data_IF_771451527291
#
_entry.id   IF_771451527291
#
_cell.length_a   1.000
_cell.length_b   1.000
_cell.length_c   1.000
_cell.angle_alpha   90.00
_cell.angle_beta   90.00
_cell.angle_gamma   90.00
#
_symmetry.space_group_name_H-M   'P 1'
#
loop_
_entity.id
_entity.type
_entity.pdbx_description
1 polymer ?
#
# COMPACT_ATOMS: atom_id res chain seq x y z
N UNK A 1 -12.06 -29.91 -1.41
CA UNK A 1 -13.09 -28.79 -2.56
C UNK A 1 -13.57 -27.96 -1.78
N UNK A 2 -12.99 -26.53 -1.37
CA UNK A 2 -13.85 -25.69 0.01
C UNK A 2 -14.41 -25.00 -0.93
N UNK A 3 -14.92 -24.81 -1.43
CA UNK A 3 -16.26 -23.36 -1.92
C UNK A 3 -15.67 -22.23 -0.57
N UNK A 4 -14.57 -21.23 -0.98
CA UNK A 4 -14.79 -20.02 -0.68
C UNK A 4 -16.40 -19.00 -0.96
N UNK A 5 -16.98 -19.24 0.02
CA UNK A 5 -18.72 -18.59 -0.42
C UNK A 5 -17.46 -17.09 -0.66
N UNK A 6 -17.97 -16.85 -2.06
CA UNK A 6 -17.84 -14.80 -2.35
C UNK A 6 -18.53 -14.00 -1.36
N UNK A 7 -18.22 -14.14 0.03
CA UNK A 7 -18.75 -13.12 0.79
C UNK A 7 -18.99 -11.75 -0.15
N UNK A 8 -19.85 -11.28 -0.96
CA UNK A 8 -19.88 -10.50 -1.16
C UNK A 8 -20.37 -8.84 -0.51
N UNK A 9 -19.46 -9.48 0.67
CA UNK A 9 -20.32 -8.20 2.23
C UNK A 9 -18.95 -7.57 2.53
N UNK A 10 -18.92 -6.37 2.61
CA UNK A 10 -17.70 -5.72 3.04
C UNK A 10 -17.75 -5.78 4.47
N UNK A 11 -16.12 -6.35 4.88
CA UNK A 11 -15.76 -6.47 6.16
C UNK A 11 -16.20 -5.41 6.91
N UNK A 12 -16.64 -5.79 8.20
CA UNK A 12 -16.63 -4.84 9.49
C UNK A 12 -15.55 -4.04 10.05
N UNK A 13 -16.17 -2.49 10.30
CA UNK A 13 -14.43 -2.70 10.71
C UNK A 13 -13.80 -2.68 12.13
N UNK A 14 -13.93 -3.97 12.44
CA UNK A 14 -13.28 -5.01 13.75
C UNK A 14 -12.78 -5.75 12.91
N UNK A 15 -13.25 -6.40 11.76
CA UNK A 15 -12.33 -7.15 10.79
C UNK A 15 -11.32 -6.20 10.25
N UNK A 16 -11.61 -5.32 9.72
CA UNK A 16 -10.45 -4.28 9.08
C UNK A 16 -9.35 -4.18 9.83
N UNK A 17 -9.78 -3.57 11.48
CA UNK A 17 -8.74 -3.02 12.38
C UNK A 17 -7.97 -4.48 12.96
N UNK A 18 -8.35 -5.49 13.04
CA UNK A 18 -8.00 -7.01 12.92
C UNK A 18 -6.31 -7.44 11.72
N UNK A 19 -7.41 -7.17 10.59
CA UNK A 19 -6.52 -7.23 9.60
C UNK A 19 -5.16 -6.36 9.29
N UNK A 20 -5.62 -5.34 9.59
CA UNK A 20 -4.79 -4.18 9.85
C UNK A 20 -3.52 -4.63 10.99
N UNK A 21 -4.30 -5.16 12.06
CA UNK A 21 -2.89 -5.89 13.48
C UNK A 21 -2.34 -6.71 12.55
N UNK A 22 -3.10 -8.04 12.54
CA UNK A 22 -2.02 -9.07 11.54
C UNK A 22 -1.04 -8.67 10.70
N UNK A 23 -1.29 -7.60 9.54
CA UNK A 23 -0.43 -7.17 8.64
C UNK A 23 0.85 -6.08 9.52
N UNK A 24 0.62 -5.29 10.52
CA UNK A 24 1.60 -4.63 11.11
C UNK A 24 2.55 -5.68 11.93
N UNK A 25 2.06 -6.93 12.59
CA UNK A 25 2.47 -7.84 13.33
C UNK A 25 3.54 -8.82 12.14
N UNK A 26 3.32 -9.35 11.26
CA UNK A 26 4.31 -9.52 10.06
C UNK A 26 4.92 -8.61 9.25
N UNK A 27 4.41 -7.50 9.50
CA UNK A 27 5.45 -6.46 8.71
C UNK A 27 6.82 -6.68 9.88
N UNK A 28 6.35 -6.67 11.00
CA UNK A 28 7.42 -6.24 11.69
C UNK A 28 8.55 -7.40 11.96
N UNK A 29 7.60 -8.63 12.01
CA UNK A 29 8.93 -9.52 11.76
C UNK A 29 9.72 -9.62 10.78
N UNK A 30 9.31 -9.37 9.38
CA UNK A 30 10.28 -9.49 8.18
C UNK A 30 11.39 -7.96 8.08
N UNK A 31 10.56 -7.15 9.03
CA UNK A 31 11.58 -6.55 9.23
C UNK A 31 12.91 -6.59 9.80
N UNK A 32 12.65 -7.62 11.71
CA UNK A 32 13.70 -8.12 11.86
C UNK A 32 14.41 -9.13 11.18
N UNK A 33 13.62 -9.80 9.88
CA UNK A 33 14.18 -10.33 9.53
C UNK A 33 15.65 -9.95 8.46
N UNK A 34 15.12 -8.95 7.59
CA UNK A 34 15.21 -7.94 6.58
C UNK A 34 16.74 -7.28 7.86
N UNK A 35 16.62 -7.15 8.85
CA UNK A 35 17.58 -6.62 9.62
C UNK A 35 19.24 -7.42 9.81
N UNK A 36 18.37 -8.82 10.04
CA UNK A 36 19.07 -10.19 10.42
C UNK A 36 20.19 -10.47 8.70
N UNK A 37 19.51 -10.46 7.74
CA UNK A 37 19.94 -10.30 6.62
C UNK A 37 21.08 -9.21 6.58
N UNK A 38 20.96 -8.24 6.61
CA UNK A 38 21.34 -6.77 6.68
C UNK A 38 22.99 -7.30 7.21
N UNK A 39 22.47 -7.47 8.47
CA UNK A 39 24.06 -7.78 9.57
C UNK A 39 24.68 -8.79 8.97
N UNK A 40 24.55 -9.78 8.68
CA UNK A 40 25.07 -10.76 7.77
C UNK A 40 25.88 -10.59 6.79
N UNK A 41 24.93 -9.35 5.72
CA UNK A 41 25.82 -9.04 4.19
C UNK A 41 26.79 -8.48 5.47
N UNK A 42 26.92 -7.56 5.79
CA UNK A 42 27.97 -6.33 6.34
C UNK A 42 29.15 -7.11 7.01
N UNK A 43 29.00 -8.59 7.74
CA UNK A 43 29.94 -9.43 8.13
C UNK A 43 30.45 -10.00 7.32
N UNK A 44 30.15 -10.89 6.52
CA UNK A 44 30.29 -11.70 5.18
C UNK A 44 31.22 -10.44 4.49
N UNK A 45 30.83 -8.89 3.75
CA UNK A 45 31.40 -8.52 2.78
C UNK A 45 32.89 -8.10 3.67
N UNK A 46 33.01 -8.15 5.03
CA UNK A 46 34.32 -7.74 6.03
C UNK A 46 34.90 -8.74 6.09
N UNK A 47 34.20 -9.70 6.27
CA UNK A 47 35.22 -11.53 7.05
C UNK A 47 35.79 -11.94 5.92
N UNK A 48 34.97 -12.37 4.45
CA UNK A 48 35.11 -12.87 3.62
C UNK A 48 34.59 -12.60 2.09
N UNK A 49 35.10 -11.45 1.62
CA UNK A 49 34.34 -10.86 0.90
C UNK A 49 34.40 -11.25 -0.71
N UNK A 50 35.50 -12.53 -0.93
CA UNK A 50 35.39 -13.12 -2.31
C UNK A 50 35.03 -14.37 -1.73
N UNK A 51 33.58 -14.53 -0.84
CA UNK A 51 32.34 -15.09 -0.98
C UNK A 51 31.22 -14.70 -1.41
N UNK A 52 31.63 -14.79 -2.83
CA UNK A 52 30.48 -13.92 -4.00
C UNK A 52 29.26 -14.75 -3.53
N UNK A 53 28.87 -15.81 -3.80
CA UNK A 53 28.13 -16.41 -3.92
C UNK A 53 27.00 -16.61 -3.28
N UNK A 54 27.51 -16.94 -1.84
CA UNK A 54 26.78 -16.53 -0.72
C UNK A 54 26.25 -14.99 -0.30
N UNK A 55 27.07 -14.11 -0.62
CA UNK A 55 26.70 -13.02 -0.82
C UNK A 55 25.72 -12.27 -1.59
N UNK A 56 25.81 -12.78 -2.61
CA UNK A 56 24.51 -12.85 -3.82
C UNK A 56 23.50 -13.14 -3.12
N UNK A 57 23.13 -14.42 -2.91
CA UNK A 57 22.13 -15.20 -2.19
C UNK A 57 21.24 -14.22 -1.29
N UNK A 58 22.00 -13.88 -0.20
CA UNK A 58 21.68 -13.12 0.57
C UNK A 58 21.32 -11.27 0.15
N UNK A 59 21.86 -10.81 -0.91
CA UNK A 59 21.26 -9.87 -1.74
C UNK A 59 19.89 -9.88 -2.48
N UNK A 60 19.60 -11.35 -2.51
CA UNK A 60 18.79 -11.95 -3.32
C UNK A 60 17.38 -11.74 -2.08
N UNK A 61 17.60 -12.19 -1.18
CA UNK A 61 17.14 -12.61 0.08
C UNK A 61 16.34 -11.04 0.35
N UNK A 62 17.90 -10.13 0.53
CA UNK A 62 17.18 -8.78 1.06
C UNK A 62 16.01 -7.85 0.01
N UNK A 63 16.40 -8.34 -0.94
CA UNK A 63 15.58 -7.41 -2.22
C UNK A 63 13.69 -8.16 -2.01
N UNK A 64 14.16 -9.78 -2.11
CA UNK A 64 12.59 -10.08 -1.24
C UNK A 64 12.23 -9.86 -0.54
N UNK A 65 12.67 -9.35 0.71
CA UNK A 65 11.95 -9.30 1.84
C UNK A 65 11.69 -7.81 2.03
N UNK A 66 12.86 -7.26 1.28
CA UNK A 66 12.09 -5.26 1.01
C UNK A 66 10.87 -5.72 0.28
N UNK A 67 10.74 -6.15 -1.07
CA UNK A 67 9.65 -6.41 -1.56
C UNK A 67 8.34 -6.04 -0.84
N UNK A 68 8.29 -7.70 0.06
CA UNK A 68 7.20 -8.22 0.73
C UNK A 68 6.82 -6.50 1.72
N UNK A 69 7.73 -6.15 2.52
CA UNK A 69 7.59 -4.94 3.29
C UNK A 69 6.76 -4.14 2.39
N UNK A 70 7.05 -3.55 1.60
CA UNK A 70 6.86 -2.86 1.13
C UNK A 70 5.34 -2.70 0.52
N UNK A 71 5.08 -4.55 0.13
CA UNK A 71 3.49 -4.92 -0.38
C UNK A 71 2.49 -5.02 1.29
N UNK A 72 3.28 -4.96 2.03
CA UNK A 72 2.32 -5.01 3.36
C UNK A 72 2.71 -3.77 3.60
N UNK A 73 3.62 -2.62 3.94
CA UNK A 73 3.15 -1.25 3.91
C UNK A 73 2.20 -0.81 3.03
N UNK A 74 2.55 -0.88 1.68
CA UNK A 74 0.59 -0.29 1.07
C UNK A 74 -0.45 -1.17 1.34
N UNK A 75 -0.62 -2.02 1.64
CA UNK A 75 -1.61 -3.31 1.86
C UNK A 75 -2.13 -2.51 3.54
N UNK A 76 -1.95 -2.24 4.17
CA UNK A 76 -1.72 -1.36 5.67
C UNK A 76 -2.29 0.19 5.49
N UNK A 77 -1.41 0.90 4.19
CA UNK A 77 -2.21 2.25 4.42
C UNK A 77 -3.16 2.26 3.60
N UNK A 78 -3.62 1.10 2.58
CA UNK A 78 -5.26 0.61 1.57
C UNK A 78 -6.07 1.20 3.22
N UNK A 79 -5.80 -0.01 3.89
CA UNK A 79 -7.10 -0.22 4.98
C UNK A 79 -7.00 0.89 5.99
N UNK A 80 -5.83 1.69 6.20
CA UNK A 80 -6.15 3.08 6.86
C UNK A 80 -7.25 3.83 6.40
N UNK A 81 -6.87 4.04 4.79
CA UNK A 81 -7.84 4.90 4.16
C UNK A 81 -9.19 4.60 4.42
N UNK A 82 -9.26 3.39 4.29
CA UNK A 82 -11.18 2.69 4.10
C UNK A 82 -11.22 2.81 5.60
N UNK A 83 -10.95 2.65 6.93
CA UNK A 83 -11.07 2.75 7.93
C UNK A 83 -11.32 3.96 7.99
N UNK A 84 -10.59 5.09 7.98
CA UNK A 84 -10.83 6.21 8.08
C UNK A 84 -12.61 7.06 7.60
N UNK A 85 -12.47 6.40 6.87
CA UNK A 85 -13.82 6.62 5.66
C UNK A 85 -14.97 6.09 6.83
N UNK A 86 -14.68 4.81 6.97
CA UNK A 86 -16.46 3.87 7.26
C UNK A 86 -15.59 4.69 9.27
N UNK A 87 -14.59 5.04 9.80
CA UNK A 87 -14.87 5.71 11.61
C UNK A 87 -15.08 7.17 11.44
N UNK A 88 -15.13 7.96 10.27
CA UNK A 88 -15.37 9.15 10.11
C UNK A 88 -16.83 9.41 9.97
N UNK A 89 -17.97 8.40 9.70
CA UNK A 89 -18.95 8.36 9.62
C UNK A 89 -18.95 9.43 8.46
N UNK A 90 -18.56 9.61 7.01
CA UNK A 90 -18.35 10.63 6.60
C UNK A 90 -20.08 11.03 5.84
N UNK A 91 -20.31 9.77 5.33
CA UNK A 91 -21.35 9.12 4.58
C UNK A 91 -22.42 8.82 5.17
N UNK A 92 -22.74 8.93 6.57
CA UNK A 92 -24.39 8.86 7.00
C UNK A 92 -24.78 7.72 6.53
N UNK A 93 -25.98 7.65 6.21
CA UNK A 93 -26.61 6.48 5.68
C UNK A 93 -26.38 6.53 4.32
N UNK A 94 -25.71 7.02 4.05
CA UNK A 94 -25.80 6.86 2.39
C UNK A 94 -24.39 5.48 1.91
N UNK A 95 -23.61 5.34 3.55
CA UNK A 95 -22.44 4.93 3.51
C UNK A 95 -23.33 3.11 2.79
N UNK A 96 -25.07 2.77 3.11
CA UNK A 96 -24.84 1.47 2.72
C UNK A 96 -25.46 2.05 1.32
N UNK A 97 -25.65 2.83 0.38
CA UNK A 97 -26.44 3.17 -0.69
C UNK A 97 -24.17 2.84 -1.51
N UNK A 98 -23.00 3.46 -1.01
CA UNK A 98 -22.20 2.85 -1.80
C UNK A 98 -21.79 1.35 -1.40
N UNK A 99 -22.11 0.52 -0.58
CA UNK A 99 -21.67 -0.93 -0.19
C UNK A 99 -22.78 -1.47 -1.02
N UNK A 100 -23.99 -1.14 -1.50
CA UNK A 100 -24.96 -1.55 -2.78
C UNK A 100 -24.25 -1.59 -4.01
N UNK A 101 -23.11 -0.29 -4.19
CA UNK A 101 -23.70 -0.17 -5.32
C UNK A 101 -22.08 -0.26 -5.64
N UNK A 102 -20.87 -0.19 -5.08
CA UNK A 102 -19.45 -0.34 -5.34
C UNK A 102 -19.17 -1.49 -4.28
N UNK A 103 -18.12 -2.84 -5.16
CA UNK A 103 -17.82 -3.68 -4.63
C UNK A 103 -16.82 -3.64 -3.45
N UNK A 104 -16.29 -4.27 -2.41
CA UNK A 104 -15.18 -3.81 -1.51
C UNK A 104 -13.89 -3.48 -2.88
N UNK A 105 -14.13 -4.48 -3.42
CA UNK A 105 -12.39 -4.55 -4.35
C UNK A 105 -12.47 -3.21 -4.64
N UNK A 106 -13.63 -3.28 -5.57
CA UNK A 106 -13.71 -1.62 -5.92
C UNK A 106 -13.10 -0.49 -5.72
N UNK A 107 -13.51 -0.44 -4.20
CA UNK A 107 -13.41 0.51 -2.89
C UNK A 107 -11.75 0.63 -2.86
N UNK A 108 -11.39 -0.82 -3.00
CA UNK A 108 -9.82 -0.45 -2.72
C UNK A 108 -9.05 -0.31 -3.85
N UNK A 109 -9.34 -0.48 -4.61
CA UNK A 109 -9.31 -0.19 -6.17
C UNK A 109 -9.01 1.46 -5.70
N UNK A 110 -9.96 1.83 -6.00
CA UNK A 110 -10.23 3.61 -5.92
C UNK A 110 -9.13 4.49 -4.94
N UNK A 111 -9.21 3.98 -3.51
CA UNK A 111 -7.93 4.33 -2.51
C UNK A 111 -7.06 4.35 -3.32
N UNK A 112 -6.41 3.12 -3.85
CA UNK A 112 -4.76 3.14 -4.55
C UNK A 112 -4.83 3.68 -5.73
N UNK A 113 -5.88 4.51 -7.08
CA UNK A 113 -5.71 4.84 -8.16
C UNK A 113 -6.03 6.19 -7.28
N UNK A 114 -6.47 6.80 -6.35
CA UNK A 114 -6.48 7.71 -5.68
C UNK A 114 -5.34 8.44 -5.09
N UNK A 115 -4.65 7.71 -5.06
CA UNK A 115 -3.06 7.80 -4.65
C UNK A 115 -3.08 7.73 -2.94
N UNK A 116 -4.25 7.28 -2.58
CA UNK A 116 -4.03 7.20 -0.40
C UNK A 116 -4.92 8.46 -0.06
N UNK A 117 -5.24 9.02 -1.36
CA UNK A 117 -5.81 10.30 -0.61
C UNK A 117 -7.14 9.92 -0.66
N UNK A 118 -7.67 10.25 0.81
CA UNK A 118 -9.02 10.23 1.51
C UNK A 118 -10.10 10.95 0.89
N UNK A 119 -9.44 12.20 0.43
CA UNK A 119 -10.39 13.83 -0.15
C UNK A 119 -10.52 12.88 -1.16
N UNK A 120 -9.87 12.58 -2.36
CA UNK A 120 -9.77 11.96 -3.23
C UNK A 120 -11.15 10.83 -3.50
N UNK A 121 -10.53 9.71 -3.06
CA UNK A 121 -11.41 8.49 -2.88
C UNK A 121 -12.83 8.94 -2.03
N UNK A 122 -12.97 9.90 -1.26
CA UNK A 122 -14.37 10.23 -0.72
C UNK A 122 -15.13 11.41 -1.85
N UNK A 123 -14.33 12.15 -2.45
CA UNK A 123 -14.82 12.53 -4.12
C UNK A 123 -15.40 11.66 -5.18
N UNK A 124 -14.62 10.29 -5.61
CA UNK A 124 -14.92 9.46 -6.46
C UNK A 124 -16.11 8.98 -5.73
N UNK A 125 -16.03 8.05 -4.87
CA UNK A 125 -17.53 7.32 -4.11
C UNK A 125 -18.52 8.27 -4.24
N UNK A 126 -18.83 9.51 -4.12
CA UNK A 126 -19.34 10.65 -3.58
C UNK A 126 -20.11 10.47 -5.25
N UNK A 127 -19.84 10.56 -6.39
CA UNK A 127 -19.96 10.64 -7.52
C UNK A 127 -20.50 9.29 -8.16
N UNK A 128 -19.39 7.88 -7.58
CA UNK A 128 -19.93 7.21 -8.34
C UNK A 128 -21.30 6.15 -7.25
N UNK A 129 -21.43 6.70 -6.15
CA UNK A 129 -22.79 6.48 -5.69
C UNK A 129 -23.65 7.11 -6.04
N UNK A 130 -23.80 8.06 -6.71
CA UNK A 130 -24.61 9.35 -6.98
C UNK A 130 -25.28 9.84 -6.19
N UNK A 131 -24.41 10.27 -5.12
CA UNK A 131 -25.22 11.16 -3.79
C UNK A 131 -25.75 12.71 -4.03
N UNK A 132 -26.52 12.85 -3.90
CA UNK A 132 -26.59 14.63 -4.13
C UNK A 132 -27.03 15.11 -2.87
N UNK A 133 -26.46 15.17 -1.97
CA UNK A 133 -26.12 15.95 -0.62
C UNK A 133 -25.14 16.72 -0.26
N UNK A 134 -25.52 18.12 -0.36
CA UNK A 134 -24.74 19.42 -0.46
C UNK A 134 -24.07 19.22 0.91
N UNK A 135 -24.51 18.60 2.19
CA UNK A 135 -24.41 18.42 3.51
C UNK A 135 -23.07 17.51 3.36
N UNK A 136 -23.24 16.36 2.72
CA UNK A 136 -22.13 15.47 2.53
C UNK A 136 -21.30 15.59 1.45
N UNK A 137 -21.31 16.32 0.29
CA UNK A 137 -19.88 17.17 -0.01
C UNK A 137 -19.44 18.31 0.89
N UNK A 138 -19.88 18.59 1.36
CA UNK A 138 -19.27 19.82 2.46
C UNK A 138 -18.46 19.65 2.92
N UNK A 139 -18.99 18.08 3.72
CA UNK A 139 -18.01 17.49 4.58
C UNK A 139 -16.77 16.67 3.66
N UNK A 140 -16.71 16.27 2.73
CA UNK A 140 -15.96 15.91 1.97
C UNK A 140 -14.81 16.92 1.55
N UNK A 141 -15.39 18.18 1.01
CA UNK A 141 -14.77 19.21 0.90
C UNK A 141 -13.42 19.77 1.88
N UNK A 142 -14.56 19.89 3.15
CA UNK A 142 -13.39 20.31 4.15
C UNK A 142 -12.44 19.02 4.94
N UNK A 143 -12.44 18.12 4.08
CA UNK A 143 -11.36 17.35 4.60
C UNK A 143 -9.72 17.87 4.44
N UNK A 144 -8.84 17.40 4.96
CA UNK A 144 -7.33 17.61 4.58
C UNK A 144 -6.76 17.44 3.22
N UNK A 145 -6.46 18.04 2.79
CA UNK A 145 -5.24 17.61 1.30
C UNK A 145 -4.52 16.96 1.73
N UNK A 146 -4.49 15.66 1.45
CA UNK A 146 -3.27 14.82 2.02
C UNK A 146 -2.00 15.29 1.85
N UNK A 147 -1.02 15.28 2.42
CA UNK A 147 0.71 15.38 2.57
C UNK A 147 1.35 16.55 1.42
N UNK A 148 2.19 17.05 1.75
CA UNK A 148 2.54 18.09 1.17
C UNK A 148 3.64 17.29 -0.09
N UNK A 149 3.26 18.53 -1.19
CA UNK A 149 4.08 18.22 -2.44
C UNK A 149 5.14 17.99 -2.49
N UNK A 150 5.93 17.02 -3.16
CA UNK A 150 6.86 16.24 -2.96
C UNK A 150 8.32 17.83 -3.04
N UNK A 151 9.29 17.50 -2.03
CA UNK A 151 10.52 18.86 -2.16
C UNK A 151 10.55 18.47 -3.42
N UNK A 152 11.21 19.46 -4.16
CA UNK A 152 12.00 19.83 -5.68
C UNK A 152 13.73 19.56 -5.18
N UNK A 153 14.28 18.89 -5.16
CA UNK A 153 15.97 18.68 -5.47
C UNK A 153 16.50 19.20 -6.09
N UNK A 154 17.60 19.57 -5.58
CA UNK A 154 19.12 20.51 -6.39
C UNK A 154 19.88 19.36 -7.63
N UNK A 155 19.97 20.62 -8.60
CA UNK A 155 20.16 20.06 -10.30
C UNK A 155 22.08 19.44 -9.98
N UNK A 156 22.66 20.06 -9.44
CA UNK A 156 24.16 19.74 -9.02
C UNK A 156 24.44 18.42 -8.72
N UNK A 157 23.63 17.96 -8.22
CA UNK A 157 23.58 16.34 -7.59
C UNK A 157 23.10 15.59 -9.09
N UNK A 158 22.23 16.09 -9.60
CA UNK A 158 21.47 15.52 -11.04
C UNK A 158 22.70 14.55 -12.14
N UNK A 159 24.03 14.30 -12.11
CA UNK A 159 24.85 13.61 -12.60
C UNK A 159 25.24 12.38 -12.16
N UNK A 160 25.42 12.32 -10.80
CA UNK A 160 25.64 10.53 -9.92
C UNK A 160 24.12 10.65 -9.41
N UNK A 161 23.31 11.64 -9.44
CA UNK A 161 22.12 10.96 -8.68
C UNK A 161 21.19 10.62 -9.95
N UNK A 162 21.23 11.09 -11.38
CA UNK A 162 20.22 10.47 -12.37
C UNK A 162 20.96 9.46 -13.23
N UNK A 163 22.01 8.84 -12.79
CA UNK A 163 23.06 7.13 -12.58
C UNK A 163 21.86 6.42 -11.65
N UNK A 164 22.39 7.02 -10.33
CA UNK A 164 21.76 6.32 -9.70
C UNK A 164 20.26 6.17 -9.74
N UNK A 165 19.26 7.27 -10.14
CA UNK A 165 17.81 7.51 -10.13
C UNK A 165 17.72 6.29 -11.57
N UNK A 166 18.69 6.18 -12.62
CA UNK A 166 17.85 5.32 -13.66
C UNK A 166 18.43 4.40 -13.18
N UNK A 167 19.13 3.80 -12.40
CA UNK A 167 19.44 2.71 -11.49
C UNK A 167 18.50 1.96 -10.71
N UNK A 168 17.81 2.80 -9.83
CA UNK A 168 16.60 2.93 -9.20
C UNK A 168 15.39 3.11 -10.37
N UNK A 169 14.99 3.64 -11.12
CA UNK A 169 14.21 3.71 -12.04
C UNK A 169 14.28 2.41 -12.89
N UNK A 170 15.27 1.48 -13.44
CA UNK A 170 15.36 0.05 -13.79
C UNK A 170 15.01 -0.68 -12.91
N UNK A 171 15.83 -0.93 -11.43
CA UNK A 171 14.74 -1.58 -10.28
C UNK A 171 14.14 -1.50 -9.82
N UNK A 172 13.55 0.28 -10.27
CA UNK A 172 11.81 0.48 -9.64
C UNK A 172 10.85 -0.16 -10.88
N UNK A 173 11.58 -0.16 -12.30
CA UNK A 173 10.26 -0.44 -13.23
C UNK A 173 10.08 -2.22 -13.40
N UNK A 174 11.09 -2.54 -13.13
CA UNK A 174 11.33 -4.15 -12.67
C UNK A 174 10.89 -4.59 -11.48
N UNK A 175 10.36 -3.21 -10.13
CA UNK A 175 9.59 -3.58 -9.06
C UNK A 175 8.24 -2.70 -9.92
N UNK A 176 7.67 -1.91 -10.72
CA UNK A 176 6.56 -1.65 -10.94
C UNK A 176 5.57 -2.45 -11.45
N UNK A 177 6.74 -3.29 -12.37
CA UNK A 177 6.44 -4.58 -13.14
C UNK A 177 5.73 -5.82 -12.12
N UNK A 178 6.36 -6.16 -11.28
CA UNK A 178 6.33 -6.91 -10.07
C UNK A 178 4.81 -5.83 -9.15
N UNK A 179 5.05 -4.89 -9.38
CA UNK A 179 3.36 -4.17 -8.39
C UNK A 179 2.12 -4.10 -9.00
N UNK A 180 2.59 -3.60 -9.97
CA UNK A 180 1.52 -4.11 -11.45
C UNK A 180 0.69 -5.75 -10.28
N UNK A 181 1.48 -6.44 -10.70
CA UNK A 181 1.26 -8.20 -10.33
C UNK A 181 0.95 -8.63 -8.79
N UNK A 182 1.35 -7.42 -7.81
CA UNK A 182 1.45 -7.17 -6.40
C UNK A 182 0.27 -6.42 -5.99
N UNK A 183 -0.67 -5.50 -6.97
CA UNK A 183 -1.42 -4.84 -6.52
C UNK A 183 -2.86 -6.03 -6.40
N UNK A 184 -2.57 -7.09 -7.56
CA UNK A 184 -3.16 -7.87 -8.26
C UNK A 184 -3.64 -8.77 -6.88
N UNK A 185 -1.94 -9.09 -6.19
CA UNK A 185 -1.82 -9.91 -5.64
C UNK A 185 -2.61 -9.61 -4.13
N UNK A 186 -2.32 -8.67 -3.81
CA UNK A 186 -3.18 -7.97 -2.44
C UNK A 186 -4.24 -7.42 -2.29
N UNK A 187 -5.04 -7.52 -3.74
CA UNK A 187 -6.07 -7.17 -3.90
C UNK A 187 -7.26 -8.82 -3.84
N UNK A 188 -6.33 -9.76 -4.07
CA UNK A 188 -6.86 -11.27 -4.09
C UNK A 188 -6.62 -11.42 -3.03
N UNK A 189 -5.75 -10.98 -2.16
CA UNK A 189 -5.13 -11.78 -0.28
C UNK A 189 -6.02 -10.95 0.68
N UNK A 190 -7.10 -9.99 -0.16
CA UNK A 190 -8.21 -9.34 0.93
C UNK A 190 -9.07 -9.28 0.96
N UNK A 191 -9.37 -10.80 -0.30
CA UNK A 191 -10.43 -11.23 -0.34
C UNK A 191 -10.84 -12.29 0.91
#
# INVERSE_FOLDING_TARGET
MIFMKNSTEYPTLVEIKDKKGEMIEKGEAKLRDLNNIRVKLNELRTSNPDDLDTIAQLEEEESHLTSEVLKLDLSIKILEVVEYIIESNIFEDYWKIIEEKIPYEELLNIVVENGLSIKKTCMELYKLANIDDKNILKKIQNLPDDYPKETKEDPNLQNKYLSKIISRISRLKEFKSNLDEIVSDIISNMR
#
